data_IF_170641887081
#
_entry.id   IF_170641887081
#
_cell.length_a   1.000
_cell.length_b   1.000
_cell.length_c   1.000
_cell.angle_alpha   90.00
_cell.angle_beta   90.00
_cell.angle_gamma   90.00
#
_symmetry.space_group_name_H-M   'P 1'
#
loop_
_entity.id
_entity.type
_entity.pdbx_description
1 polymer ?
#
# COMPACT_ATOMS: atom_id res chain seq x y z
N UNK A 1 18.97 16.46 -19.80
CA UNK A 1 17.94 15.24 -20.04
C UNK A 1 17.74 14.22 -18.90
N UNK A 2 16.76 14.21 -18.22
CA UNK A 2 16.59 12.91 -17.10
C UNK A 2 16.57 11.69 -17.86
N UNK A 3 17.51 10.60 -17.09
CA UNK A 3 17.59 9.37 -18.03
C UNK A 3 15.86 9.03 -17.39
N UNK A 4 15.72 7.89 -18.43
CA UNK A 4 13.75 7.05 -17.65
C UNK A 4 14.57 6.29 -16.88
N UNK A 5 13.64 6.01 -15.90
CA UNK A 5 13.59 5.04 -14.25
C UNK A 5 13.82 3.83 -14.91
N UNK A 6 13.47 3.13 -16.00
CA UNK A 6 13.76 1.69 -16.51
C UNK A 6 15.10 2.10 -17.21
N UNK A 7 15.99 2.80 -17.52
CA UNK A 7 17.38 2.91 -17.86
C UNK A 7 17.88 2.71 -16.94
N UNK A 8 17.67 2.98 -15.51
CA UNK A 8 18.77 3.52 -14.31
C UNK A 8 18.40 2.05 -13.81
N UNK A 9 18.15 1.21 -13.86
CA UNK A 9 18.12 -0.61 -13.33
C UNK A 9 18.55 -1.33 -13.57
N UNK A 10 19.28 -2.18 -12.74
CA UNK A 10 20.17 -3.42 -12.66
C UNK A 10 19.48 -4.67 -12.93
N UNK A 11 18.68 -4.47 -14.01
CA UNK A 11 18.22 -6.23 -14.44
C UNK A 11 19.17 -7.12 -14.44
N UNK A 12 20.49 -7.47 -14.64
CA UNK A 12 20.80 -8.12 -15.12
C UNK A 12 21.65 -8.61 -13.48
N UNK A 13 21.75 -8.12 -12.74
CA UNK A 13 22.17 -8.65 -11.47
C UNK A 13 21.30 -9.74 -11.09
N UNK A 14 19.68 -9.47 -11.18
CA UNK A 14 18.66 -10.41 -10.89
C UNK A 14 18.21 -11.09 -12.41
N UNK A 15 19.26 -11.28 -13.21
CA UNK A 15 18.52 -12.25 -14.26
C UNK A 15 17.23 -11.79 -15.11
N UNK A 16 17.42 -10.71 -15.65
CA UNK A 16 16.29 -10.03 -16.01
C UNK A 16 15.37 -9.29 -15.44
N UNK A 17 14.89 -9.53 -13.73
CA UNK A 17 14.00 -9.58 -12.99
C UNK A 17 14.37 -8.19 -12.01
N UNK A 18 13.96 -7.41 -11.44
CA UNK A 18 13.98 -6.42 -10.31
C UNK A 18 13.33 -7.10 -9.41
N UNK A 19 13.51 -6.92 -8.05
CA UNK A 19 12.45 -6.92 -6.87
C UNK A 19 11.97 -5.76 -7.05
N UNK A 20 10.41 -5.88 -6.38
CA UNK A 20 9.39 -4.71 -6.15
C UNK A 20 9.31 -4.92 -4.90
N UNK A 21 9.11 -4.00 -3.92
CA UNK A 21 8.45 -4.16 -2.85
C UNK A 21 7.65 -2.82 -2.74
N UNK A 22 6.32 -3.42 -2.66
CA UNK A 22 4.65 -2.76 -2.70
C UNK A 22 4.66 -2.05 -1.43
N UNK A 23 4.33 -0.88 -1.07
CA UNK A 23 3.91 -0.60 0.48
C UNK A 23 2.74 0.38 -0.16
N UNK A 24 1.84 0.16 0.86
CA UNK A 24 1.00 1.58 1.28
C UNK A 24 1.17 2.71 1.87
N UNK A 25 0.65 3.62 0.65
CA UNK A 25 1.55 5.13 0.59
C UNK A 25 1.41 5.71 2.06
N UNK A 26 -0.05 5.37 2.33
CA UNK A 26 -0.71 6.19 3.05
C UNK A 26 -0.36 5.36 4.57
N UNK A 27 -0.54 4.51 4.99
CA UNK A 27 -0.63 3.42 5.98
C UNK A 27 0.95 3.29 6.32
N UNK A 28 1.83 2.94 5.31
CA UNK A 28 3.43 1.96 5.37
C UNK A 28 2.85 0.69 5.40
N UNK A 29 2.44 0.12 5.14
CA UNK A 29 2.00 -1.05 4.88
C UNK A 29 2.31 -1.72 3.77
N UNK A 30 3.65 -2.93 4.43
CA UNK A 30 4.51 -3.68 3.54
C UNK A 30 2.96 -4.72 2.76
N UNK A 31 2.73 -4.16 1.61
CA UNK A 31 1.70 -5.34 1.30
C UNK A 31 1.80 -6.39 0.43
N UNK A 32 2.76 -6.74 -0.57
CA UNK A 32 3.84 -7.61 -1.23
C UNK A 32 5.07 -7.16 -1.44
N UNK A 33 5.98 -8.44 -1.88
CA UNK A 33 6.86 -8.30 -2.87
C UNK A 33 6.44 -9.40 -4.30
N UNK A 34 6.94 -8.48 -5.13
CA UNK A 34 6.84 -9.21 -6.05
C UNK A 34 8.06 -9.00 -7.29
N UNK A 35 8.38 -9.61 -8.30
CA UNK A 35 9.48 -9.46 -9.28
C UNK A 35 8.55 -8.75 -10.43
N UNK A 36 9.43 -7.10 -11.33
CA UNK A 36 9.75 -6.94 -12.33
C UNK A 36 10.37 -7.16 -13.33
N UNK A 37 10.32 -7.00 -14.57
CA UNK A 37 11.15 -7.56 -15.49
C UNK A 37 11.45 -5.54 -16.26
N UNK A 38 11.36 -5.43 -17.41
CA UNK A 38 11.96 -4.28 -17.95
C UNK A 38 10.72 -3.59 -18.59
N UNK A 39 10.30 -4.82 -19.01
CA UNK A 39 8.46 -4.10 -19.82
C UNK A 39 7.33 -4.00 -18.76
N UNK A 40 7.71 -4.66 -17.50
CA UNK A 40 6.59 -4.66 -16.27
C UNK A 40 7.04 -3.30 -15.65
N UNK A 41 8.40 -3.27 -15.75
CA UNK A 41 8.65 -1.56 -15.02
C UNK A 41 7.86 -0.23 -15.97
N UNK A 42 8.13 -0.80 -17.14
CA UNK A 42 7.95 0.13 -18.34
C UNK A 42 6.19 0.16 -18.22
N UNK A 43 5.70 -0.68 -18.54
CA UNK A 43 4.12 -0.43 -18.27
C UNK A 43 3.44 0.12 -17.04
N UNK A 44 4.39 0.08 -15.79
CA UNK A 44 3.90 0.05 -14.87
C UNK A 44 3.88 2.19 -14.64
N UNK A 45 5.28 2.58 -15.02
CA UNK A 45 5.37 4.10 -15.56
C UNK A 45 4.12 4.46 -16.52
N UNK A 46 3.67 3.79 -17.52
CA UNK A 46 3.04 4.61 -18.59
C UNK A 46 1.59 5.04 -18.06
N UNK A 47 1.58 3.07 -17.45
CA UNK A 47 0.01 3.42 -17.21
C UNK A 47 -0.39 3.40 -15.73
N UNK A 48 0.65 4.31 -14.56
CA UNK A 48 0.36 4.27 -13.06
C UNK A 48 -0.03 3.28 -12.24
N UNK A 49 -0.41 1.87 -13.00
CA UNK A 49 -0.50 1.32 -12.48
C UNK A 49 0.16 -0.07 -12.19
N UNK A 50 0.64 -0.65 -11.18
CA UNK A 50 1.41 -1.66 -10.62
C UNK A 50 1.50 -2.92 -12.10
N UNK A 51 2.40 -3.61 -12.62
CA UNK A 51 2.23 -4.29 -13.66
C UNK A 51 3.59 -5.08 -12.56
N UNK A 52 3.61 -6.81 -12.82
CA UNK A 52 4.22 -7.41 -12.27
C UNK A 52 4.79 -8.52 -13.27
N UNK A 53 6.01 -9.14 -13.27
CA UNK A 53 6.04 -10.45 -13.87
C UNK A 53 6.05 -11.78 -12.71
N UNK A 54 5.60 -12.97 -13.34
CA UNK A 54 5.04 -13.87 -12.16
C UNK A 54 6.57 -15.20 -12.95
N UNK A 55 7.44 -15.36 -12.07
CA UNK A 55 8.34 -16.41 -11.69
C UNK A 55 8.01 -17.87 -12.68
N UNK A 56 6.74 -18.06 -11.68
CA UNK A 56 6.49 -19.68 -11.79
C UNK A 56 5.57 -19.34 -13.28
N UNK A 57 4.90 -18.43 -13.51
CA UNK A 57 4.34 -19.25 -14.84
C UNK A 57 4.90 -18.50 -16.30
N UNK A 58 5.99 -17.46 -16.01
CA UNK A 58 7.46 -17.02 -17.30
C UNK A 58 6.40 -15.86 -17.97
N UNK A 59 5.60 -15.47 -16.87
CA UNK A 59 4.65 -13.91 -17.74
C UNK A 59 4.34 -12.70 -16.83
N UNK A 60 4.22 -12.01 -17.43
CA UNK A 60 3.85 -10.07 -17.28
C UNK A 60 2.02 -10.76 -16.45
N UNK A 61 1.87 -9.75 -15.80
CA UNK A 61 0.32 -9.41 -15.20
C UNK A 61 0.35 -8.58 -14.68
N UNK A 62 -0.95 -7.78 -15.11
CA UNK A 62 -1.15 -6.24 -14.25
C UNK A 62 -1.79 -6.75 -12.73
N UNK A 63 -1.39 -6.04 -11.99
CA UNK A 63 -1.95 -6.55 -10.71
C UNK A 63 -3.80 -5.99 -10.80
N UNK A 64 -4.51 -7.15 -10.40
CA UNK A 64 -6.20 -6.95 -10.37
C UNK A 64 -6.84 -7.20 -12.03
N UNK A 65 -6.43 -6.97 -13.06
CA UNK A 65 -6.50 -7.23 -13.93
C UNK A 65 -7.74 -8.14 -14.23
N UNK A 66 -7.67 -9.37 -13.21
CA UNK A 66 -8.95 -10.52 -13.73
C UNK A 66 -9.59 -9.74 -12.30
N UNK A 67 -9.40 -9.52 -10.44
CA UNK A 67 -10.31 -9.36 -9.41
C UNK A 67 -10.49 -7.85 -9.37
N UNK A 68 -10.44 -6.95 -10.49
CA UNK A 68 -10.70 -5.96 -9.90
C UNK A 68 -9.64 -5.00 -8.89
N UNK A 69 -8.73 -6.29 -8.08
CA UNK A 69 -7.98 -5.24 -7.38
C UNK A 69 -6.65 -4.66 -7.76
N UNK A 70 -6.73 -3.38 -7.74
CA UNK A 70 -5.54 -2.60 -8.42
C UNK A 70 -4.82 -1.63 -7.55
N UNK A 71 -3.47 -1.76 -7.59
CA UNK A 71 -2.57 -1.08 -6.91
C UNK A 71 -2.29 0.14 -7.94
N UNK A 72 -2.56 1.92 -7.63
CA UNK A 72 -2.27 2.39 -8.46
C UNK A 72 -1.06 3.44 -7.76
N UNK A 73 -0.02 3.48 -8.79
CA UNK A 73 1.16 4.18 -8.14
C UNK A 73 1.04 5.62 -7.79
N UNK A 74 1.91 6.07 -6.48
CA UNK A 74 1.77 7.39 -6.02
C UNK A 74 3.25 7.83 -5.85
N UNK A 75 4.47 7.25 -6.14
CA UNK A 75 5.58 7.19 -6.20
C UNK A 75 6.61 5.53 -6.53
N UNK A 76 7.30 6.05 -7.13
CA UNK A 76 8.24 4.88 -6.82
C UNK A 76 10.18 5.19 -7.14
N UNK A 77 10.54 4.44 -6.40
CA UNK A 77 11.88 4.76 -6.17
C UNK A 77 12.41 3.31 -6.57
N UNK A 78 13.93 4.15 -6.87
CA UNK A 78 15.00 2.86 -6.92
C UNK A 78 15.93 2.68 -5.53
N UNK A 79 16.25 1.44 -5.03
CA UNK A 79 17.55 1.96 -4.07
C UNK A 79 19.16 1.99 -4.26
N UNK A 80 19.98 2.05 -3.74
CA UNK A 80 21.01 2.76 -4.03
C UNK A 80 21.65 2.05 -4.72
N UNK A 81 21.95 0.76 -5.35
CA UNK A 81 22.58 -0.31 -6.40
C UNK A 81 21.37 -0.22 -7.49
N UNK A 82 20.20 0.57 -7.46
CA UNK A 82 19.53 0.28 -8.70
C UNK A 82 18.90 -1.02 -8.90
N UNK A 83 18.90 -2.09 -8.24
CA UNK A 83 18.70 -3.38 -8.04
C UNK A 83 17.22 -3.76 -7.72
N UNK A 84 16.29 -2.74 -6.94
CA UNK A 84 15.33 -2.95 -6.31
C UNK A 84 14.47 -1.83 -6.48
N UNK A 85 13.12 -2.32 -6.13
CA UNK A 85 11.99 -0.72 -6.76
C UNK A 85 11.55 -0.99 -5.37
N UNK A 86 11.15 0.14 -4.29
CA UNK A 86 10.03 0.65 -3.85
C UNK A 86 8.75 1.16 -4.56
N UNK A 87 7.62 0.63 -4.33
CA UNK A 87 6.41 1.04 -5.18
C UNK A 87 5.64 1.53 -3.82
N UNK A 88 5.45 2.80 -3.78
CA UNK A 88 4.49 3.33 -2.69
C UNK A 88 3.15 3.28 -3.83
N UNK A 89 2.10 2.61 -3.09
CA UNK A 89 0.53 2.46 -4.18
C UNK A 89 -0.64 3.04 -3.08
N UNK A 90 -1.57 3.47 -3.67
CA UNK A 90 -3.01 3.78 -3.33
C UNK A 90 -3.64 2.30 -3.40
N UNK A 91 -3.92 0.99 -2.63
CA UNK A 91 -4.16 0.05 -3.13
C UNK A 91 -5.92 0.03 -3.55
N UNK A 92 -7.07 -0.38 -4.41
CA UNK A 92 -8.04 -0.78 -4.54
C UNK A 92 -7.99 -1.92 -3.96
N UNK A 93 -8.81 -2.22 -3.14
CA UNK A 93 -9.35 -3.82 -2.59
C UNK A 93 -8.00 -4.85 -2.13
N UNK A 94 -8.34 -5.77 -1.55
CA UNK A 94 -7.34 -6.45 -0.82
C UNK A 94 -6.21 -6.74 -1.97
N UNK A 95 -4.61 -6.65 -1.41
CA UNK A 95 -3.79 -6.77 -2.59
C UNK A 95 -3.38 -8.31 -2.07
N UNK A 96 -3.64 -9.13 -1.51
CA UNK A 96 -3.01 -10.52 -1.14
C UNK A 96 -4.64 -11.55 -1.75
N UNK A 97 -4.11 -12.55 -2.46
CA UNK A 97 -4.97 -13.62 -2.95
C UNK A 97 -5.73 -14.35 -1.90
N UNK A 98 -5.46 -14.33 -0.67
CA UNK A 98 -6.29 -14.71 0.19
C UNK A 98 -7.38 -13.93 0.87
N UNK A 99 -7.46 -12.71 0.55
CA UNK A 99 -8.58 -11.69 0.78
C UNK A 99 -8.13 -10.81 1.80
N UNK A 100 -6.55 -10.92 1.80
CA UNK A 100 -5.97 -10.26 2.92
C UNK A 100 -5.23 -8.98 2.32
N UNK A 101 -5.68 -8.02 3.44
CA UNK A 101 -5.02 -6.53 2.79
C UNK A 101 -3.50 -6.51 2.21
N UNK A 102 -2.55 -7.56 3.19
CA UNK A 102 -1.21 -7.89 2.75
C UNK A 102 -0.83 -9.01 2.45
N UNK A 103 0.14 -9.51 2.24
CA UNK A 103 0.76 -10.93 1.55
C UNK A 103 1.43 -11.50 3.15
N UNK A 104 1.59 -10.52 3.73
CA UNK A 104 2.50 -10.65 5.00
C UNK A 104 1.03 -10.71 6.41
N UNK A 105 1.58 -12.15 7.06
CA UNK A 105 1.23 -12.29 8.40
C UNK A 105 -0.40 -12.96 8.01
N UNK A 106 -1.20 -12.77 9.28
CA UNK A 106 -2.35 -13.88 9.43
C UNK A 106 -3.36 -12.98 9.29
N UNK A 107 -3.72 -11.62 9.22
CA UNK A 107 -4.54 -10.58 8.98
C UNK A 107 -4.53 -9.75 10.25
N UNK A 108 -3.96 -10.27 10.98
CA UNK A 108 -3.93 -9.35 12.68
C UNK A 108 -3.10 -7.97 12.28
N UNK A 109 -3.10 -7.51 10.75
CA UNK A 109 -2.88 -6.40 10.36
C UNK A 109 -1.43 -5.45 10.46
N UNK A 110 -0.99 -4.38 10.12
CA UNK A 110 0.15 -3.61 9.50
C UNK A 110 1.14 -3.45 11.25
N UNK A 111 2.31 -4.12 10.43
CA UNK A 111 3.42 -4.39 11.71
C UNK A 111 3.84 -2.56 11.63
N UNK A 112 4.54 -2.64 12.99
CA UNK A 112 5.11 -1.66 13.73
C UNK A 112 4.50 -0.43 13.66
N UNK A 113 4.82 0.65 12.96
CA UNK A 113 4.12 2.15 12.92
C UNK A 113 3.02 1.94 11.66
N UNK A 114 2.66 1.31 10.98
CA UNK A 114 1.49 0.80 10.13
C UNK A 114 0.18 0.66 11.03
N UNK A 115 0.85 0.34 12.56
CA UNK A 115 -0.72 -0.32 13.05
C UNK A 115 -1.22 1.14 12.82
N UNK A 116 -1.14 2.41 13.54
CA UNK A 116 -1.85 3.26 13.23
C UNK A 116 -2.53 3.54 12.17
N UNK A 117 -2.07 3.70 10.98
CA UNK A 117 -2.63 3.80 9.79
C UNK A 117 -4.25 2.86 9.58
N UNK A 118 -3.72 1.25 10.43
CA UNK A 118 -4.50 0.44 10.17
C UNK A 118 -5.97 0.65 11.02
N UNK A 119 -5.43 1.41 12.30
CA UNK A 119 -6.25 2.28 13.05
C UNK A 119 -7.28 3.33 12.78
N UNK A 120 -6.35 3.91 12.04
CA UNK A 120 -6.82 5.19 11.28
C UNK A 120 -7.83 4.92 10.11
N UNK A 121 -7.67 3.98 9.50
CA UNK A 121 -8.78 3.12 8.63
C UNK A 121 -9.82 2.31 9.51
N UNK A 122 -9.70 2.06 10.57
CA UNK A 122 -10.60 1.88 11.29
C UNK A 122 -11.46 2.70 12.09
N UNK A 123 -11.36 3.85 12.45
CA UNK A 123 -11.85 4.82 12.46
C UNK A 123 -12.48 5.53 11.24
N UNK A 124 -12.00 5.60 10.12
CA UNK A 124 -12.71 6.21 8.86
C UNK A 124 -13.64 5.08 9.06
N UNK A 125 -13.78 3.63 9.27
CA UNK A 125 -14.95 2.96 8.51
C UNK A 125 -15.76 3.06 9.85
N UNK A 126 -15.78 3.03 10.72
CA UNK A 126 -16.15 3.02 12.26
C UNK A 126 -16.97 4.50 12.15
N UNK A 127 -16.22 5.56 11.74
CA UNK A 127 -17.23 7.08 11.94
C UNK A 127 -19.04 6.91 10.81
N UNK A 128 -19.00 5.78 9.88
CA UNK A 128 -19.73 5.62 9.06
C UNK A 128 -21.37 4.98 9.71
N UNK A 129 -21.09 4.52 10.57
CA UNK A 129 -21.50 3.68 11.83
C UNK A 129 -22.60 4.37 12.46
N UNK A 130 -23.76 3.61 12.86
CA UNK A 130 -24.60 4.37 13.96
C UNK A 130 -23.69 4.62 15.31
N UNK A 131 -24.17 5.73 15.72
CA UNK A 131 -24.06 6.49 16.71
C UNK A 131 -24.31 5.23 18.24
N UNK A 132 -24.71 4.13 17.91
CA UNK A 132 -25.10 3.41 19.01
C UNK A 132 -24.06 2.20 18.75
N UNK A 133 -23.59 1.92 17.89
CA UNK A 133 -22.41 0.57 17.23
C UNK A 133 -21.39 1.53 17.39
N UNK A 134 -20.88 2.10 17.36
CA UNK A 134 -19.61 2.37 17.69
C UNK A 134 -19.18 3.75 18.61
N UNK A 135 -18.25 3.37 19.50
CA UNK A 135 -17.99 4.94 19.88
C UNK A 135 -17.06 6.14 19.06
N UNK A 136 -16.60 5.77 18.19
CA UNK A 136 -16.24 6.41 17.06
C UNK A 136 -17.27 7.53 16.27
N UNK A 137 -18.19 6.71 15.84
CA UNK A 137 -19.55 7.27 15.43
C UNK A 137 -20.05 8.37 16.77
N UNK A 138 -20.19 7.63 17.56
CA UNK A 138 -20.57 8.47 18.98
C UNK A 138 -20.21 9.76 19.40
N UNK A 139 -18.58 9.43 19.16
CA UNK A 139 -17.74 10.78 19.10
C UNK A 139 -17.76 12.10 18.10
N UNK A 140 -17.79 11.23 16.87
CA UNK A 140 -18.07 12.08 15.57
C UNK A 140 -19.53 12.70 15.67
N UNK A 141 -20.66 12.46 16.10
CA UNK A 141 -21.98 13.03 15.99
C UNK A 141 -21.93 13.94 16.91
N UNK A 142 -21.14 14.15 18.40
CA UNK A 142 -21.07 14.90 19.06
C UNK A 142 -20.40 16.10 19.02
N UNK A 143 -20.30 16.05 17.70
CA UNK A 143 -19.47 17.60 16.79
C UNK A 143 -18.02 17.71 17.37
N UNK A 144 -17.14 18.97 16.69
CA UNK A 144 -15.88 19.08 16.99
C UNK A 144 -15.91 19.59 18.07
N UNK A 145 -16.53 20.31 18.61
CA UNK A 145 -16.15 20.90 20.21
C UNK A 145 -16.08 19.53 21.27
N UNK A 146 -16.76 18.80 21.21
CA UNK A 146 -16.58 17.22 21.84
C UNK A 146 -15.38 16.46 21.46
N UNK A 147 -14.80 16.16 20.19
CA UNK A 147 -14.02 15.99 20.01
C UNK A 147 -12.76 16.23 20.87
N UNK A 148 -12.42 17.76 20.49
CA UNK A 148 -11.34 18.49 20.94
C UNK A 148 -11.63 18.47 22.49
N UNK A 149 -12.44 18.65 23.10
CA UNK A 149 -12.71 18.72 24.78
C UNK A 149 -12.29 17.18 25.33
N UNK A 150 -12.32 15.93 24.47
CA UNK A 150 -11.57 14.69 24.94
C UNK A 150 -10.18 14.76 24.46
N UNK A 151 -9.44 15.34 23.61
CA UNK A 151 -8.00 15.90 23.59
C UNK A 151 -7.43 16.35 24.65
N UNK A 152 -8.32 17.53 24.95
CA UNK A 152 -7.67 18.42 26.31
C UNK A 152 -8.06 17.64 27.53
N UNK A 153 -8.69 16.50 27.52
CA UNK A 153 -8.32 15.68 29.02
C UNK A 153 -7.45 14.70 28.93
N UNK A 154 -7.54 14.10 27.71
CA UNK A 154 -6.37 12.95 28.01
C UNK A 154 -5.15 13.88 27.41
N UNK A 155 -4.97 14.82 26.77
CA UNK A 155 -3.86 15.57 27.46
C UNK A 155 -3.03 16.24 28.78
N UNK A 156 -4.45 16.65 29.16
CA UNK A 156 -3.93 16.53 30.86
C UNK A 156 -3.73 15.90 31.72
N UNK A 157 -4.08 14.25 31.58
CA UNK A 157 -4.11 13.24 32.10
C UNK A 157 -2.54 11.98 31.40
N UNK A 158 -1.95 12.37 30.46
CA UNK A 158 -0.86 12.22 30.04
C UNK A 158 0.22 12.29 30.66
#
# INVERSE_FOLDING_TARGET
MTMPLVDTLDFEKGGGLVPAIVQDARTLETLMLAYMDRAAVDETVKSGEATFYSRSRGGRWRKGETSGNRLKIVSIAADCDNDALLLQVDPVGPACHRGTRSCFGDGEGALGVGRLGALERTIERRAKDAPAESWTAKLIAGGVKRIAQKVGEEGVEC
#
